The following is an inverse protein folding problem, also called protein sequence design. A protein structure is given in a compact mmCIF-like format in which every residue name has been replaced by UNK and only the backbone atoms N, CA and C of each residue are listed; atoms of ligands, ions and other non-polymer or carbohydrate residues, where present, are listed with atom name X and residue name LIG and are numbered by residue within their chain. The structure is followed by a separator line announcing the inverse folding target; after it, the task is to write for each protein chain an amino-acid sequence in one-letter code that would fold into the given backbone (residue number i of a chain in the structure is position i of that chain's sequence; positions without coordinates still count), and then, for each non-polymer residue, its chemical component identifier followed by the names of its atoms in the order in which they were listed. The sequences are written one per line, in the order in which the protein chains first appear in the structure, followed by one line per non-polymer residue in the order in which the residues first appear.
data_IF_210715830512
#
_entry.id   IF_210715830512
#
_cell.length_a   1.000
_cell.length_b   1.000
_cell.length_c   1.000
_cell.angle_alpha   90.00
_cell.angle_beta   90.00
_cell.angle_gamma   90.00
#
_symmetry.space_group_name_H-M   'P 1'
#
loop_
_entity.id
_entity.type
_entity.pdbx_description
1 polymer ?
#
# COMPACT_ATOMS: atom_id res chain seq x y z
N UNK A 1 11.34 -24.36 7.73
CA UNK A 1 12.20 -24.18 8.66
C UNK A 1 12.54 -23.33 9.54
N UNK A 2 11.54 -22.74 10.00
CA UNK A 2 12.23 -22.12 11.63
C UNK A 2 11.73 -23.07 12.60
N UNK A 3 10.89 -24.50 12.37
CA UNK A 3 10.08 -24.96 13.98
C UNK A 3 11.54 -25.57 14.86
N UNK A 4 12.83 -25.75 13.93
CA UNK A 4 14.17 -26.64 14.70
C UNK A 4 14.12 -25.53 15.56
N UNK A 5 14.93 -24.37 15.31
CA UNK A 5 15.19 -22.75 15.98
C UNK A 5 14.07 -22.61 17.03
N UNK A 6 12.65 -23.03 17.36
CA UNK A 6 11.96 -22.50 18.44
C UNK A 6 11.19 -23.89 19.00
N UNK A 7 12.08 -25.40 18.90
CA UNK A 7 12.15 -26.34 19.67
C UNK A 7 12.51 -26.30 20.48
N UNK A 8 11.68 -26.26 22.48
CA UNK A 8 13.04 -26.45 23.44
C UNK A 8 13.68 -27.90 23.91
N UNK A 9 12.81 -29.04 22.73
CA UNK A 9 14.00 -30.33 22.69
C UNK A 9 15.01 -30.18 22.20
N UNK A 10 15.77 -29.29 21.79
CA UNK A 10 17.50 -29.23 21.66
C UNK A 10 17.99 -28.88 22.91
N UNK A 11 17.39 -28.14 23.63
CA UNK A 11 17.95 -27.64 25.19
C UNK A 11 17.65 -29.28 26.10
N UNK A 12 16.73 -29.72 25.93
CA UNK A 12 16.21 -30.95 26.97
C UNK A 12 14.74 -31.01 27.46
N UNK A 13 14.52 -30.01 27.09
CA UNK A 13 13.09 -30.02 27.36
C UNK A 13 11.48 -29.86 26.52
N UNK A 14 10.52 -30.47 26.93
CA UNK A 14 9.71 -30.22 26.07
C UNK A 14 8.14 -30.26 26.57
N UNK A 15 6.70 -29.30 26.21
CA UNK A 15 5.59 -29.52 26.62
C UNK A 15 4.62 -30.46 26.06
N UNK A 16 3.95 -31.29 27.27
CA UNK A 16 3.08 -32.40 26.45
C UNK A 16 1.72 -32.16 27.17
N UNK A 17 0.62 -32.48 26.23
CA UNK A 17 -1.09 -31.88 26.93
C UNK A 17 -1.09 -33.47 27.76
N UNK A 18 -1.97 -33.62 28.75
CA UNK A 18 -2.12 -34.82 29.71
C UNK A 18 -3.03 -34.57 30.35
N UNK A 19 -4.56 -34.88 29.95
CA UNK A 19 -5.74 -34.40 30.36
C UNK A 19 -6.06 -33.30 30.38
N UNK A 20 -6.19 -32.65 29.03
CA UNK A 20 -5.98 -31.29 28.77
C UNK A 20 -5.12 -30.44 29.72
N UNK A 21 -4.25 -30.48 30.43
CA UNK A 21 -2.93 -29.43 31.37
C UNK A 21 -1.82 -30.03 29.97
N UNK A 22 -1.68 -28.65 30.06
CA UNK A 22 -0.18 -28.70 28.95
C UNK A 22 1.00 -28.64 30.35
N UNK A 23 2.08 -30.02 30.66
CA UNK A 23 2.90 -29.83 31.29
C UNK A 23 4.29 -29.88 30.67
N UNK A 24 5.20 -29.14 31.42
CA UNK A 24 6.61 -29.20 31.08
C UNK A 24 7.24 -30.44 31.26
N UNK A 25 8.17 -30.96 30.91
CA UNK A 25 8.85 -32.46 31.08
C UNK A 25 9.99 -31.68 30.78
N UNK A 26 11.82 -32.63 31.35
CA UNK A 26 12.45 -32.78 31.33
C UNK A 26 12.88 -34.29 30.04
N UNK A 27 13.18 -33.93 28.93
CA UNK A 27 13.68 -35.35 28.70
C UNK A 27 15.05 -36.10 28.62
N UNK A 28 14.81 -37.25 29.05
CA UNK A 28 15.95 -38.24 29.17
C UNK A 28 17.09 -37.76 28.10
N UNK A 29 17.09 -37.26 26.94
CA UNK A 29 18.12 -37.38 26.04
C UNK A 29 19.28 -36.81 26.68
N UNK A 30 20.73 -36.17 25.88
CA UNK A 30 21.31 -35.42 25.89
C UNK A 30 21.00 -33.97 25.47
N UNK A 31 21.03 -32.80 25.73
CA UNK A 31 20.99 -31.67 25.32
C UNK A 31 21.81 -31.33 24.24
N UNK A 32 21.79 -31.01 23.08
CA UNK A 32 22.52 -30.90 21.66
C UNK A 32 22.73 -29.32 22.09
N UNK A 33 22.32 -28.35 22.46
CA UNK A 33 22.44 -26.89 22.77
C UNK A 33 22.19 -26.64 23.97
N UNK A 34 22.98 -25.39 24.50
CA UNK A 34 22.28 -24.80 26.28
C UNK A 34 20.88 -23.98 26.56
N UNK A 35 20.63 -23.60 27.55
CA UNK A 35 19.14 -23.48 27.25
C UNK A 35 19.65 -22.05 26.84
N UNK A 36 20.72 -21.30 27.71
CA UNK A 36 21.43 -19.80 27.35
C UNK A 36 21.73 -19.99 26.10
N UNK A 37 22.11 -20.52 24.96
CA UNK A 37 22.30 -20.50 23.46
C UNK A 37 20.96 -20.28 22.84
N UNK A 38 20.09 -21.35 23.38
CA UNK A 38 18.33 -20.96 22.67
C UNK A 38 17.92 -19.85 22.95
N UNK A 39 17.94 -18.90 24.52
CA UNK A 39 17.27 -17.73 25.15
C UNK A 39 18.25 -17.02 23.75
N UNK A 40 19.63 -16.55 23.97
CA UNK A 40 20.34 -16.00 23.09
C UNK A 40 19.60 -15.92 21.46
N UNK A 41 19.07 -17.05 21.08
CA UNK A 41 18.76 -17.28 19.32
C UNK A 41 17.27 -16.88 19.60
N UNK A 42 16.32 -17.02 20.67
CA UNK A 42 15.18 -16.53 21.10
C UNK A 42 15.15 -14.85 20.64
N UNK A 43 15.78 -14.57 21.79
CA UNK A 43 15.65 -12.69 21.70
C UNK A 43 15.65 -12.02 20.58
N UNK A 44 17.33 -12.84 19.90
CA UNK A 44 17.70 -11.93 18.34
C UNK A 44 16.38 -12.37 17.09
N UNK A 45 15.66 -13.37 17.50
CA UNK A 45 14.74 -13.94 16.64
C UNK A 45 13.45 -13.04 16.35
N UNK A 46 13.37 -12.03 17.81
CA UNK A 46 11.99 -11.46 17.90
C UNK A 46 12.23 -9.76 17.07
N UNK A 47 13.17 -10.19 16.37
CA UNK A 47 13.40 -8.00 15.70
C UNK A 47 13.20 -7.96 14.20
N UNK A 48 12.88 -9.08 13.70
CA UNK A 48 12.65 -8.82 11.61
C UNK A 48 11.57 -9.38 11.44
N UNK A 49 10.56 -9.35 11.99
CA UNK A 49 9.53 -9.03 11.04
C UNK A 49 8.88 -7.97 11.06
N UNK A 50 9.00 -7.13 10.07
CA UNK A 50 8.27 -5.97 9.43
C UNK A 50 7.00 -5.65 10.00
N UNK A 51 6.41 -5.09 10.96
CA UNK A 51 5.07 -5.24 11.01
C UNK A 51 3.92 -5.61 10.22
N UNK A 52 3.32 -6.52 10.16
CA UNK A 52 2.32 -7.00 9.36
C UNK A 52 1.22 -5.37 8.94
N UNK A 53 1.30 -5.10 7.64
CA UNK A 53 0.54 -3.74 7.86
C UNK A 53 1.35 -2.64 7.62
N UNK A 54 2.69 -2.79 7.85
CA UNK A 54 3.53 -1.43 8.19
C UNK A 54 3.78 -0.31 6.68
N UNK A 55 3.06 -1.37 5.62
CA UNK A 55 3.55 -1.17 4.16
C UNK A 55 2.01 -0.44 3.64
N UNK A 56 1.53 0.94 3.51
CA UNK A 56 0.89 1.30 2.61
C UNK A 56 1.00 1.88 1.95
N UNK A 57 0.21 1.63 0.39
CA UNK A 57 0.17 2.21 -0.90
C UNK A 57 -0.94 2.72 -1.17
N UNK A 58 -0.34 4.04 -1.87
CA UNK A 58 -1.48 4.95 -2.23
C UNK A 58 -2.88 4.95 -2.86
N UNK A 59 -2.97 4.16 -3.60
CA UNK A 59 -4.47 3.79 -4.41
C UNK A 59 -4.57 2.74 -4.13
N UNK A 60 -4.76 1.69 -3.05
CA UNK A 60 -4.47 0.47 -2.76
C UNK A 60 -6.25 0.66 -2.56
N UNK A 61 -7.33 0.22 -3.11
CA UNK A 61 -9.02 0.13 -2.59
C UNK A 61 -9.33 1.32 -3.55
N UNK A 62 -8.89 2.26 -4.37
CA UNK A 62 -9.19 2.89 -5.22
C UNK A 62 -9.74 2.37 -6.25
N UNK A 63 -8.80 1.31 -7.34
CA UNK A 63 -8.99 0.53 -8.13
C UNK A 63 -9.62 -1.26 -7.76
N UNK A 64 -10.57 -1.16 -8.44
CA UNK A 64 -11.19 -2.99 -9.11
C UNK A 64 -10.84 -3.14 -10.33
N UNK A 65 -10.82 -4.77 -10.59
CA UNK A 65 -10.69 -5.73 -11.96
C UNK A 65 -11.59 -6.65 -11.86
N UNK A 66 -12.72 -6.55 -11.30
CA UNK A 66 -13.48 -7.71 -10.69
C UNK A 66 -13.35 -7.88 -9.39
N UNK A 67 -11.98 -8.00 -8.90
CA UNK A 67 -11.86 -8.29 -7.47
C UNK A 67 -10.67 -7.12 -7.35
N UNK A 68 -9.86 -6.86 -6.10
CA UNK A 68 -9.53 -6.02 -5.68
C UNK A 68 -7.89 -6.05 -6.49
N UNK A 69 -7.80 -4.66 -6.25
CA UNK A 69 -6.43 -4.42 -6.90
C UNK A 69 -5.17 -4.48 -5.40
N UNK A 70 -4.22 -5.23 -5.26
CA UNK A 70 -3.47 -5.32 -5.05
C UNK A 70 -1.99 -4.39 -5.42
N UNK A 71 -0.85 -3.96 -4.38
CA UNK A 71 0.47 -3.41 -4.86
C UNK A 71 1.33 -4.07 -3.99
N UNK A 72 2.55 -4.11 -4.71
CA UNK A 72 3.87 -4.59 -4.70
C UNK A 72 4.97 -3.87 -4.47
N UNK A 73 6.02 -3.14 -3.93
CA UNK A 73 7.06 -2.90 -3.76
C UNK A 73 8.21 -3.57 -4.40
N UNK A 74 9.16 -3.19 -5.43
CA UNK A 74 10.42 -3.21 -5.78
C UNK A 74 11.28 -2.28 -5.36
N UNK A 75 12.54 -2.84 -4.72
CA UNK A 75 13.33 -1.93 -4.17
C UNK A 75 14.56 -2.06 -5.32
N UNK A 76 15.14 -1.51 -6.19
CA UNK A 76 16.43 -2.04 -7.36
C UNK A 76 17.52 -1.01 -7.10
N UNK A 77 18.58 -1.25 -7.16
CA UNK A 77 19.64 -0.64 -7.48
C UNK A 77 19.87 -0.34 -8.58
N UNK A 78 20.10 1.18 -9.03
CA UNK A 78 20.71 1.91 -10.48
C UNK A 78 22.06 1.55 -10.60
N UNK A 79 22.34 1.19 -11.93
CA UNK A 79 23.60 1.75 -12.40
C UNK A 79 24.92 2.57 -11.52
N UNK A 80 23.89 3.63 -11.33
CA UNK A 80 24.68 5.03 -10.25
C UNK A 80 24.90 4.70 -9.34
N UNK A 81 24.65 3.44 -8.65
CA UNK A 81 24.52 2.95 -7.11
C UNK A 81 23.50 2.99 -6.18
N UNK A 82 22.82 4.09 -6.94
CA UNK A 82 21.44 4.20 -5.61
C UNK A 82 20.41 3.76 -5.62
N UNK A 83 19.20 3.74 -4.96
CA UNK A 83 18.34 2.38 -4.25
C UNK A 83 16.89 3.45 -5.23
N UNK A 84 16.37 2.92 -6.17
CA UNK A 84 15.43 3.44 -6.28
C UNK A 84 14.01 2.22 -6.04
N UNK A 85 12.88 2.93 -5.14
CA UNK A 85 11.73 2.57 -5.30
C UNK A 85 11.07 2.59 -6.50
N UNK A 86 10.33 1.18 -6.76
CA UNK A 86 9.53 1.01 -7.54
C UNK A 86 8.21 0.49 -7.16
N UNK A 87 7.05 0.90 -6.73
CA UNK A 87 5.76 0.23 -6.98
C UNK A 87 4.72 0.19 -8.17
N UNK A 88 3.96 -1.36 -7.53
CA UNK A 88 3.03 -2.04 -9.11
C UNK A 88 2.33 -2.31 -8.75
N UNK A 89 1.15 -1.89 -9.19
CA UNK A 89 -0.53 -2.30 -9.07
C UNK A 89 -1.13 -3.80 -9.88
N UNK A 90 -1.82 -4.33 -9.65
CA UNK A 90 -2.11 -5.47 -10.02
C UNK A 90 -3.50 -5.96 -9.37
N UNK A 91 -3.95 -6.45 -10.26
CA UNK A 91 -5.34 -7.27 -9.71
C UNK A 91 -5.09 -8.62 -8.62
N UNK A 92 -5.45 -8.97 -8.09
CA UNK A 92 -5.56 -10.28 -6.88
C UNK A 92 -5.85 -11.54 -7.42
N UNK A 93 -6.43 -11.36 -8.41
CA UNK A 93 -6.91 -12.79 -8.99
C UNK A 93 -7.96 -13.41 -8.18
N UNK A 94 -8.71 -12.79 -7.51
CA UNK A 94 -9.65 -13.40 -6.10
C UNK A 94 -10.99 -13.92 -7.13
N UNK A 95 -11.31 -12.91 -8.03
CA UNK A 95 -12.96 -13.37 -9.06
C UNK A 95 -12.53 -13.92 -10.34
N UNK A 96 -11.50 -13.50 -10.53
CA UNK A 96 -10.99 -14.32 -11.89
C UNK A 96 -9.48 -14.48 -12.06
N UNK A 97 -9.74 -16.09 -11.79
CA UNK A 97 -7.89 -16.80 -11.88
C UNK A 97 -7.48 -16.45 -13.32
N UNK A 98 -8.30 -15.95 -14.07
CA UNK A 98 -7.90 -16.12 -15.26
C UNK A 98 -7.65 -14.16 -16.06
N UNK A 99 -7.52 -13.84 -15.04
CA UNK A 99 -7.63 -12.30 -15.41
C UNK A 99 -6.38 -11.55 -15.82
N UNK A 100 -6.64 -11.53 -17.37
CA UNK A 100 -5.35 -10.78 -18.08
C UNK A 100 -5.00 -9.20 -17.66
N UNK A 101 -5.34 -8.83 -16.86
CA UNK A 101 -5.12 -7.56 -16.48
C UNK A 101 -3.56 -7.10 -16.30
N UNK A 102 -2.50 -6.07 -17.06
CA UNK A 102 -1.16 -6.06 -16.82
C UNK A 102 -1.26 -5.44 -15.49
N UNK A 103 0.09 -5.52 -15.15
CA UNK A 103 1.00 -5.00 -14.03
C UNK A 103 0.73 -3.03 -14.47
N UNK A 104 0.51 -2.22 -13.59
CA UNK A 104 0.99 -1.39 -13.79
C UNK A 104 1.85 -0.57 -12.67
N UNK A 105 2.98 0.34 -13.23
CA UNK A 105 3.66 0.94 -12.35
C UNK A 105 2.69 2.16 -12.07
N UNK A 106 3.21 2.35 -10.51
CA UNK A 106 2.29 3.95 -9.37
C UNK A 106 2.92 5.51 -10.78
N UNK A 107 3.60 5.51 -11.35
CA UNK A 107 3.66 6.83 -11.89
C UNK A 107 3.01 6.79 -13.40
N UNK A 108 2.78 5.45 -14.30
CA UNK A 108 1.95 5.11 -14.99
C UNK A 108 0.46 5.14 -14.61
N UNK A 109 0.49 4.89 -13.60
CA UNK A 109 -1.25 5.16 -12.53
C UNK A 109 -1.23 6.37 -12.39
N UNK A 110 -0.48 7.20 -12.01
CA UNK A 110 -1.05 8.64 -11.80
C UNK A 110 -1.01 9.57 -13.02
N UNK A 111 -0.58 9.09 -14.01
CA UNK A 111 -1.10 9.86 -15.10
C UNK A 111 -1.97 9.26 -15.96
N UNK A 112 -2.87 7.80 -16.15
CA UNK A 112 -3.95 7.64 -15.90
C UNK A 112 -5.40 7.94 -15.38
N UNK A 113 -4.69 8.28 -14.17
CA UNK A 113 -6.12 8.95 -13.02
C UNK A 113 -6.22 10.15 -13.48
N UNK A 114 -4.77 10.99 -13.84
CA UNK A 114 -4.71 12.42 -14.05
C UNK A 114 -5.62 12.70 -15.16
N UNK A 115 -5.74 11.78 -16.20
CA UNK A 115 -6.28 12.24 -17.89
C UNK A 115 -7.99 11.71 -17.48
N UNK A 116 -8.27 10.59 -15.98
CA UNK A 116 -9.58 10.11 -16.26
C UNK A 116 -9.98 10.94 -15.22
N UNK A 117 -9.65 11.64 -14.60
CA UNK A 117 -10.05 12.67 -13.49
C UNK A 117 -10.16 13.90 -14.32
N UNK A 118 -9.87 14.77 -15.42
CA UNK A 118 -9.67 15.56 -16.00
C UNK A 118 -10.90 15.32 -17.36
N UNK A 119 -11.25 14.17 -17.60
CA UNK A 119 -12.27 14.00 -18.37
C UNK A 119 -13.77 14.00 -18.07
N UNK A 120 -13.62 13.33 -16.38
CA UNK A 120 -14.87 12.54 -15.97
C UNK A 120 -14.52 13.33 -14.42
N UNK A 121 -14.64 14.16 -13.89
CA UNK A 121 -14.61 14.99 -12.87
C UNK A 121 -15.86 15.88 -12.34
N UNK A 122 -16.87 15.94 -12.98
CA UNK A 122 -18.07 16.11 -12.65
C UNK A 122 -18.51 14.99 -12.16
N UNK A 123 -18.89 13.66 -12.95
CA UNK A 123 -19.15 12.75 -12.49
C UNK A 123 -18.66 11.76 -11.46
N UNK A 124 -17.21 12.04 -10.58
CA UNK A 124 -16.40 11.54 -9.56
C UNK A 124 -16.85 12.52 -8.42
N UNK A 125 -17.38 11.54 -7.43
CA UNK A 125 -17.71 12.08 -5.97
C UNK A 125 -16.50 11.99 -5.18
N UNK A 126 -16.72 13.03 -4.57
CA UNK A 126 -15.71 13.26 -3.03
C UNK A 126 -15.84 13.24 -1.52
N UNK A 127 -14.81 13.06 -0.86
CA UNK A 127 -15.55 13.40 0.39
C UNK A 127 -15.58 15.08 0.67
N UNK A 128 -16.23 15.24 1.76
CA UNK A 128 -16.56 16.40 2.31
C UNK A 128 -14.76 16.86 2.72
N UNK A 129 -14.44 15.78 3.78
CA UNK A 129 -13.22 16.24 3.50
C UNK A 129 -12.23 16.28 2.54
N UNK A 130 -11.70 15.94 1.50
CA UNK A 130 -11.31 16.32 0.21
C UNK A 130 -11.45 17.34 -0.46
N UNK A 131 -12.88 17.77 0.17
CA UNK A 131 -13.24 19.31 -1.00
C UNK A 131 -13.16 20.16 -0.06
N UNK A 132 -13.03 20.17 0.83
CA UNK A 132 -12.02 21.19 1.87
C UNK A 132 -10.44 21.35 1.43
N UNK A 133 -9.69 20.13 1.43
CA UNK A 133 -8.71 20.36 1.36
C UNK A 133 -8.66 20.64 -0.49
N UNK A 134 -9.40 20.56 -1.44
CA UNK A 134 -9.55 21.38 -2.87
C UNK A 134 -9.55 22.64 -2.40
N UNK A 135 -10.53 22.78 -2.14
CA UNK A 135 -10.97 24.48 -2.15
C UNK A 135 -10.03 25.56 -1.26
N UNK A 136 -9.33 25.06 -0.23
CA UNK A 136 -8.16 25.83 0.34
C UNK A 136 -7.00 25.29 -0.84
N UNK A 137 -6.62 24.44 -1.42
CA UNK A 137 -5.50 24.71 -2.02
C UNK A 137 -5.91 25.98 -3.13
N UNK A 138 -7.00 25.37 -3.80
CA UNK A 138 -7.37 26.41 -4.86
C UNK A 138 -7.55 27.92 -4.40
N UNK A 139 -7.90 28.22 -3.22
CA UNK A 139 -7.78 29.55 -2.42
C UNK A 139 -6.27 30.47 -2.59
N UNK A 140 -5.22 29.79 -2.16
CA UNK A 140 -4.33 29.92 -1.60
C UNK A 140 -3.90 29.85 -3.20
N UNK A 141 -3.78 28.96 -4.29
CA UNK A 141 -3.20 29.14 -5.58
C UNK A 141 -4.09 30.83 -6.02
N UNK A 142 -5.13 30.98 -6.19
CA UNK A 142 -5.57 32.17 -6.77
C UNK A 142 -5.34 33.25 -5.65
N UNK A 143 -4.79 33.54 -4.95
CA UNK A 143 -4.51 34.57 -3.82
C UNK A 143 -2.86 34.65 -4.12
N UNK A 144 -2.10 33.60 -4.47
CA UNK A 144 -0.35 33.41 -4.73
C UNK A 144 -0.66 34.04 -6.18
N UNK A 145 -1.37 34.12 -7.40
CA UNK A 145 -0.64 34.12 -8.29
C UNK A 145 -1.63 35.64 -8.34
N UNK A 146 -2.63 36.54 -7.64
CA UNK A 146 -2.71 37.65 -7.26
C UNK A 146 -2.31 38.43 -6.62
N UNK A 147 -1.36 38.20 -5.71
CA UNK A 147 -0.25 38.68 -5.36
C UNK A 147 0.79 38.91 -6.00
N UNK A 148 1.53 37.85 -6.98
CA UNK A 148 2.80 38.00 -8.02
C UNK A 148 1.52 38.85 -9.41
N UNK A 149 1.10 39.23 -9.27
CA UNK A 149 -0.07 39.63 -10.72
C UNK A 149 -0.02 39.27 -11.80
N UNK A 150 -0.22 37.07 -11.76
CA UNK A 150 0.52 36.78 -12.67
C UNK A 150 -1.02 36.41 -13.34
N UNK A 151 -1.06 36.54 -14.84
CA UNK A 151 -2.85 36.24 -15.31
C UNK A 151 -2.50 34.46 -15.65
N UNK A 152 -2.50 33.96 -15.58
CA UNK A 152 -2.80 32.67 -15.76
C UNK A 152 -4.34 32.17 -15.30
N UNK A 153 -4.82 31.61 -16.71
CA UNK A 153 -6.25 30.96 -15.85
C UNK A 153 -5.96 30.05 -15.24
N UNK A 154 -6.77 29.99 -13.92
CA UNK A 154 -6.73 28.37 -13.29
C UNK A 154 -7.63 27.77 -14.10
N UNK A 155 -7.77 26.21 -14.04
CA UNK A 155 -8.75 24.90 -14.31
C UNK A 155 -9.81 25.10 -13.50
N UNK A 156 -10.22 23.67 -13.32
CA UNK A 156 -11.15 23.45 -11.87
C UNK A 156 -10.66 23.12 -11.18
N UNK A 157 -11.19 23.76 -9.27
CA UNK A 157 -10.50 22.74 -8.38
C UNK A 157 -10.12 21.78 -8.66
N UNK A 158 -11.51 20.50 -8.37
CA UNK A 158 -10.74 19.69 -8.29
C UNK A 158 -9.45 19.08 -9.39
N UNK A 159 -9.35 19.36 -10.60
CA UNK A 159 -8.60 19.25 -11.68
C UNK A 159 -7.31 19.53 -11.19
N UNK A 160 -6.85 20.61 -10.43
CA UNK A 160 -5.60 21.61 -9.94
C UNK A 160 -5.29 20.66 -9.38
N UNK A 161 -6.07 20.66 -7.90
CA UNK A 161 -5.71 19.90 -6.68
C UNK A 161 -5.23 18.25 -6.93
N UNK A 162 -5.89 17.56 -8.07
CA UNK A 162 -5.64 16.15 -8.81
C UNK A 162 -4.26 16.17 -9.48
N UNK A 163 -3.76 17.38 -10.51
CA UNK A 163 -2.84 17.70 -10.81
C UNK A 163 -2.08 17.73 -9.84
N UNK A 164 -1.52 18.29 -8.60
CA UNK A 164 -0.76 19.15 -7.72
C UNK A 164 -0.26 17.70 -7.07
N UNK A 165 -1.37 16.71 -6.12
CA UNK A 165 -1.40 15.66 -5.62
C UNK A 165 -0.72 14.22 -6.68
N UNK A 166 -1.14 14.14 -7.37
CA UNK A 166 -0.65 13.27 -8.32
C UNK A 166 0.51 13.34 -9.08
N UNK A 167 1.14 15.06 -9.31
CA UNK A 167 2.76 15.24 -9.86
C UNK A 167 3.65 15.28 -8.49
N UNK A 168 3.17 15.92 -7.62
CA UNK A 168 3.84 16.68 -6.49
C UNK A 168 3.47 15.62 -4.87
N UNK A 169 2.66 15.32 -4.95
CA UNK A 169 2.16 14.93 -3.77
C UNK A 169 2.95 13.66 -2.81
N UNK A 170 3.12 13.82 -1.96
CA UNK A 170 3.94 12.43 -1.52
C UNK A 170 2.64 11.28 -1.36
N UNK A 171 3.34 10.31 -0.68
CA UNK A 171 2.60 8.66 -0.90
C UNK A 171 1.45 8.91 0.33
N UNK A 172 1.62 9.75 1.70
CA UNK A 172 0.75 9.67 1.99
C UNK A 172 -0.46 10.72 2.09
N UNK A 173 -0.17 11.94 1.59
CA UNK A 173 -0.92 12.72 0.49
C UNK A 173 -1.88 11.91 -0.36
N UNK A 174 -1.01 11.47 -1.70
CA UNK A 174 -1.60 10.61 -2.41
C UNK A 174 -2.65 9.65 -1.85
N UNK A 175 -2.58 9.06 -0.81
CA UNK A 175 -2.99 7.80 -0.01
C UNK A 175 -4.64 8.74 0.24
N UNK A 176 -4.78 9.95 0.68
CA UNK A 176 -5.27 10.16 1.53
C UNK A 176 -6.24 11.39 0.94
N UNK A 177 -5.82 11.66 -0.64
CA UNK A 177 -6.56 12.03 -2.38
C UNK A 177 -7.84 10.24 -2.73
N UNK A 178 -6.73 9.49 -2.18
CA UNK A 178 -7.54 8.27 -2.96
C UNK A 178 -8.61 8.06 -2.23
N UNK A 179 -8.48 7.71 -0.81
CA UNK A 179 -9.82 7.60 0.23
C UNK A 179 -10.80 8.82 0.43
N UNK A 180 -9.98 9.72 -0.94
CA UNK A 180 -10.95 11.07 -0.46
C UNK A 180 -12.34 10.61 -1.92
N UNK A 181 -11.89 10.07 -2.66
CA UNK A 181 -12.71 9.67 -3.84
C UNK A 181 -13.83 8.24 -3.60
N UNK A 182 -14.83 9.02 -3.14
CA UNK A 182 -15.98 7.72 -3.28
C UNK A 182 -16.06 7.17 -4.68
N UNK A 183 -16.71 7.72 -5.73
CA UNK A 183 -16.05 6.66 -6.75
C UNK A 183 -15.40 5.37 -6.67
N UNK A 184 -15.91 4.23 -7.18
CA UNK A 184 -15.52 3.25 -7.27
C UNK A 184 -14.74 2.94 -8.85
N UNK A 185 -13.37 3.18 -8.94
CA UNK A 185 -12.79 2.79 -10.28
C UNK A 185 -12.36 1.30 -10.84
N UNK A 186 -12.45 1.42 -12.18
CA UNK A 186 -12.36 0.14 -12.21
C UNK A 186 -11.42 0.02 -13.57
N UNK A 187 -10.21 -0.85 -13.04
CA UNK A 187 -8.95 -1.31 -14.42
C UNK A 187 -9.67 -2.28 -15.60
N UNK A 188 -9.84 -2.48 -17.04
CA UNK A 188 -9.64 -3.09 -17.72
C UNK A 188 -8.82 -2.63 -19.04
N UNK A 189 -8.25 -3.28 -19.61
CA UNK A 189 -6.85 -3.43 -20.65
C UNK A 189 -6.35 -2.33 -20.38
N UNK A 190 -5.84 -2.12 -19.85
CA UNK A 190 -4.46 -0.80 -19.32
C UNK A 190 -5.60 0.67 -19.12
N UNK A 191 -6.85 0.75 -19.40
CA UNK A 191 -7.49 1.91 -19.09
C UNK A 191 -8.60 2.30 -17.77
N UNK A 192 -8.37 3.29 -16.99
CA UNK A 192 -9.28 3.61 -16.01
C UNK A 192 -10.46 3.97 -16.79
N UNK A 193 -11.52 3.40 -16.06
CA UNK A 193 -13.19 3.26 -16.40
C UNK A 193 -13.96 3.79 -14.98
N UNK A 194 -15.16 4.51 -14.49
CA UNK A 194 -16.29 4.36 -13.78
C UNK A 194 -16.60 2.87 -13.50
N UNK A 195 -16.20 2.05 -12.26
CA UNK A 195 -17.15 0.64 -11.81
C UNK A 195 -18.68 1.21 -11.72
N UNK A 196 -18.95 0.27 -12.06
CA UNK A 196 -20.83 0.60 -12.27
C UNK A 196 -21.01 -1.04 -11.59
N UNK A 197 -21.81 -0.76 -10.35
CA UNK A 197 -22.36 -1.63 -9.39
C UNK A 197 -23.14 -2.16 -10.09
N UNK A 198 -23.49 -3.04 -11.01
CA UNK A 198 -24.54 -3.66 -11.26
C UNK A 198 -25.51 -4.27 -9.96
#
# INVERSE_FOLDING_TARGET
MLATLINPFYYGEFQYTENGETKWYKGAHKPLISKELFDQVQQSRGVYKGQWGSKTFAFKGLLKCGGEFTAQEKIKKLKSGEFKRHVYYNCNHEVDPKCNEPYINQDNLRILLLEFIEKNYKKIEISDKLLAKIEKHYSITQSLLAHYKLEQKLDKPFIEYSRYILTKGNENEMTNFAKGIKTTLSMNNGNIRMHHNR
#
